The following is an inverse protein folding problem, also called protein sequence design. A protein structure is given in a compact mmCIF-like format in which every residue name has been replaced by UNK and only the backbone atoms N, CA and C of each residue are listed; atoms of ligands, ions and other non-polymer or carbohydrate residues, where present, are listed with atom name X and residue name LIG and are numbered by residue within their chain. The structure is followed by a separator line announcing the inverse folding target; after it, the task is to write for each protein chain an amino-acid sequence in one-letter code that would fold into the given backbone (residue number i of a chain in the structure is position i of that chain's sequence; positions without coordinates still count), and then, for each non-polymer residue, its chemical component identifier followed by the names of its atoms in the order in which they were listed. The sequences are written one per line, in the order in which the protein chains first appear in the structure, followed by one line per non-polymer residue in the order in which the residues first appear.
data_IF_797754316296
#
_entry.id   IF_797754316296
#
_cell.length_a   1.000
_cell.length_b   1.000
_cell.length_c   1.000
_cell.angle_alpha   90.00
_cell.angle_beta   90.00
_cell.angle_gamma   90.00
#
_symmetry.space_group_name_H-M   'P 1'
#
loop_
_entity.id
_entity.type
_entity.pdbx_description
1 polymer ?
#
# COMPACT_ATOMS: atom_id res chain seq x y z
N UNK A 1 -0.39 -5.78 -1.48
CA UNK A 1 -1.71 -5.99 -1.95
C UNK A 1 -1.69 -5.46 -3.03
N UNK A 2 -2.54 -6.18 -3.69
CA UNK A 2 -3.08 -5.15 -5.03
C UNK A 2 -3.83 -5.80 -5.85
N UNK A 3 -4.24 -7.43 -5.67
CA UNK A 3 -5.09 -8.16 -6.33
C UNK A 3 -6.01 -8.24 -6.40
N UNK A 4 -7.26 -7.85 -5.58
CA UNK A 4 -8.59 -7.68 -5.46
C UNK A 4 -9.23 -6.56 -4.97
N UNK A 5 -10.42 -6.10 -5.01
CA UNK A 5 -11.09 -5.36 -4.38
C UNK A 5 -12.59 -6.14 -4.05
N UNK A 6 -12.98 -4.81 -2.73
CA UNK A 6 -14.69 -5.11 -1.96
C UNK A 6 -15.47 -4.50 -2.17
N UNK A 7 -16.69 -4.61 -2.51
CA UNK A 7 -18.08 -3.91 -2.59
C UNK A 7 -17.96 -3.29 -1.09
N UNK A 8 -17.99 -2.12 -1.39
CA UNK A 8 -18.46 -1.11 0.22
C UNK A 8 -19.68 -1.54 0.94
N UNK A 9 -20.99 -2.06 0.15
CA UNK A 9 -21.77 -2.68 0.70
C UNK A 9 -21.21 -4.12 1.59
N UNK A 10 -20.83 -4.89 1.15
CA UNK A 10 -20.34 -6.02 1.89
C UNK A 10 -19.39 -5.68 2.71
N UNK A 11 -18.76 -4.71 3.28
CA UNK A 11 -17.64 -3.82 4.16
C UNK A 11 -18.59 -3.13 5.29
N UNK A 12 -20.21 -2.44 4.99
CA UNK A 12 -20.64 -1.73 5.59
C UNK A 12 -21.53 -3.00 6.34
N UNK A 13 -22.13 -4.10 5.66
CA UNK A 13 -22.75 -5.10 6.49
C UNK A 13 -21.79 -6.23 7.38
N UNK A 14 -20.30 -5.83 7.44
CA UNK A 14 -19.07 -6.61 8.29
C UNK A 14 -19.17 -5.16 9.04
N UNK A 15 -19.11 -4.71 10.15
CA UNK A 15 -18.50 -3.79 10.79
C UNK A 15 -17.26 -4.30 11.96
N UNK A 16 -17.43 -5.74 11.85
CA UNK A 16 -16.10 -6.13 12.99
C UNK A 16 -15.12 -6.38 11.86
N UNK A 17 -15.13 -6.49 10.30
CA UNK A 17 -14.00 -6.61 9.38
C UNK A 17 -13.66 -6.00 9.18
N UNK A 18 -11.71 -6.03 8.95
CA UNK A 18 -10.95 -5.13 8.80
C UNK A 18 -9.96 -5.44 9.33
N UNK A 19 -8.63 -4.97 9.20
CA UNK A 19 -6.69 -5.78 9.03
C UNK A 19 -6.78 -5.51 10.82
N UNK A 20 -6.38 -6.92 10.93
CA UNK A 20 -6.27 -6.81 12.86
C UNK A 20 -4.36 -7.25 12.54
N UNK A 21 -3.82 -6.68 13.17
CA UNK A 21 -2.44 -7.30 14.11
C UNK A 21 -1.81 -8.56 14.48
N UNK A 22 -3.06 -9.21 15.29
CA UNK A 22 -3.33 -10.87 15.19
C UNK A 22 -3.96 -11.18 14.10
N UNK A 23 -3.66 -12.10 13.22
CA UNK A 23 -4.44 -12.57 12.59
C UNK A 23 -3.50 -13.89 12.37
N UNK A 24 -4.17 -15.41 12.14
CA UNK A 24 -3.34 -16.83 12.77
C UNK A 24 -2.96 -17.11 11.39
N UNK A 25 -3.09 -17.04 10.41
CA UNK A 25 -2.46 -16.69 8.78
C UNK A 25 -1.25 -16.11 9.08
N UNK A 26 -0.23 -16.28 8.02
CA UNK A 26 0.63 -15.76 7.71
C UNK A 26 0.70 -14.19 6.68
N UNK A 27 -0.49 -14.20 6.56
CA UNK A 27 -0.87 -12.99 5.50
C UNK A 27 -1.95 -12.01 5.57
N UNK A 28 -2.33 -10.55 5.84
CA UNK A 28 -3.47 -10.13 6.62
C UNK A 28 -4.65 -10.17 5.50
N UNK A 29 -4.46 -11.04 4.30
CA UNK A 29 -5.52 -11.01 3.21
C UNK A 29 -6.75 -12.23 3.46
N UNK A 30 -6.30 -13.26 3.76
CA UNK A 30 -6.77 -14.24 4.27
C UNK A 30 -7.97 -14.10 5.21
N UNK A 31 -7.40 -13.42 6.53
CA UNK A 31 -7.85 -12.60 7.79
C UNK A 31 -8.87 -11.87 7.58
N UNK A 32 -8.53 -10.92 6.30
CA UNK A 32 -10.17 -9.74 5.97
C UNK A 32 -11.40 -10.62 5.46
N UNK A 33 -10.59 -11.47 4.54
CA UNK A 33 -11.83 -12.58 3.70
C UNK A 33 -12.50 -13.47 4.63
N UNK A 34 -11.70 -13.81 5.60
CA UNK A 34 -13.25 -14.73 6.54
C UNK A 34 -13.69 -13.75 7.44
N UNK A 35 -13.27 -12.93 7.38
CA UNK A 35 -14.04 -11.90 8.70
C UNK A 35 -15.51 -11.37 7.51
N UNK A 36 -15.14 -10.95 6.37
CA UNK A 36 -16.17 -10.73 5.44
C UNK A 36 -17.31 -12.01 5.12
N UNK A 37 -16.55 -13.00 5.43
CA UNK A 37 -17.36 -14.41 5.43
C UNK A 37 -17.78 -15.13 3.94
N UNK A 38 -16.65 -14.61 2.89
CA UNK A 38 -16.14 -14.61 1.63
C UNK A 38 -15.79 -15.75 1.66
N UNK A 39 -16.49 -17.11 0.80
CA UNK A 39 -15.64 -18.35 0.22
C UNK A 39 -15.02 -17.74 -0.75
N UNK A 40 -14.46 -18.83 -1.36
CA UNK A 40 -14.01 -19.14 -2.57
C UNK A 40 -14.92 -18.97 -4.01
N UNK A 41 -15.88 -19.47 -3.62
CA UNK A 41 -17.25 -19.37 -5.04
C UNK A 41 -17.35 -17.76 -4.92
N UNK A 42 -17.30 -17.23 -4.10
CA UNK A 42 -18.12 -15.92 -3.89
C UNK A 42 -17.50 -14.75 -5.17
N UNK A 43 -15.69 -15.54 -5.27
CA UNK A 43 -15.08 -14.61 -5.67
C UNK A 43 -15.21 -14.27 -7.13
N UNK A 44 -15.20 -12.81 -7.79
CA UNK A 44 -15.53 -12.61 -9.33
C UNK A 44 -13.83 -12.72 -9.77
N UNK A 45 -13.53 -13.76 -10.75
CA UNK A 45 -12.54 -13.73 -11.29
C UNK A 45 -12.24 -12.56 -12.16
N UNK A 46 -11.44 -11.37 -12.54
CA UNK A 46 -10.91 -10.28 -13.39
C UNK A 46 -9.57 -10.82 -14.12
N UNK A 47 -9.68 -10.52 -15.35
CA UNK A 47 -8.95 -10.25 -16.42
C UNK A 47 -8.77 -11.71 -16.95
N UNK A 48 -9.45 -12.93 -16.40
CA UNK A 48 -9.25 -14.30 -17.24
C UNK A 48 -9.94 -14.68 -18.95
N UNK A 49 -10.74 -13.44 -19.15
CA UNK A 49 -11.75 -13.57 -20.56
C UNK A 49 -10.43 -13.50 -21.83
N UNK A 50 -9.34 -12.65 -21.83
CA UNK A 50 -8.34 -12.81 -22.68
C UNK A 50 -7.27 -13.81 -22.70
N UNK A 51 -6.60 -14.67 -23.62
CA UNK A 51 -5.67 -15.50 -23.70
C UNK A 51 -4.39 -14.72 -25.10
N UNK A 52 -3.62 -14.74 -24.23
CA UNK A 52 -3.09 -14.55 -22.90
C UNK A 52 -3.77 -14.16 -21.72
N UNK A 53 -3.72 -14.07 -20.62
CA UNK A 53 -4.16 -13.69 -19.80
C UNK A 53 -3.25 -12.40 -19.31
N UNK A 54 -4.03 -11.80 -19.13
CA UNK A 54 -3.56 -9.81 -18.90
C UNK A 54 -3.12 -9.89 -17.13
N UNK A 55 -1.69 -9.33 -17.01
CA UNK A 55 -1.53 -9.07 -16.13
C UNK A 55 -1.42 -7.63 -15.60
N UNK A 56 -2.07 -6.96 -14.88
CA UNK A 56 -2.84 -5.74 -14.75
C UNK A 56 -2.34 -5.01 -12.99
N UNK A 57 -1.20 -5.62 -12.23
CA UNK A 57 -1.25 -5.18 -11.27
C UNK A 57 0.74 -6.07 -11.11
N UNK A 58 1.10 -4.79 -10.80
CA UNK A 58 2.64 -5.15 -10.59
C UNK A 58 3.10 -4.80 -9.19
N UNK A 59 3.53 -5.61 -8.31
CA UNK A 59 3.83 -4.95 -6.89
C UNK A 59 5.31 -4.98 -6.89
N UNK A 60 5.72 -3.54 -7.49
CA UNK A 60 7.19 -2.66 -7.12
C UNK A 60 7.08 -2.38 -6.19
N UNK A 61 8.37 -2.50 -6.15
CA UNK A 61 9.37 -2.40 -4.38
C UNK A 61 10.76 -1.31 -4.82
N UNK A 62 10.77 -0.32 -4.56
CA UNK A 62 11.20 0.95 -4.57
C UNK A 62 12.53 0.64 -3.85
N UNK A 63 13.43 0.16 -4.18
CA UNK A 63 14.95 0.01 -3.42
C UNK A 63 15.57 1.88 -3.13
N UNK A 64 15.76 2.27 -1.77
CA UNK A 64 15.92 3.10 -0.96
C UNK A 64 17.72 3.01 -0.68
N UNK A 65 18.09 3.50 -1.20
CA UNK A 65 19.55 3.96 -0.94
C UNK A 65 19.94 5.01 0.24
N UNK A 66 18.91 5.02 0.88
CA UNK A 66 19.37 6.34 2.13
C UNK A 66 20.56 6.07 3.04
N UNK A 67 21.68 7.23 2.78
CA UNK A 67 22.90 7.11 3.11
C UNK A 67 22.70 7.69 4.59
N UNK A 68 21.49 7.98 5.05
CA UNK A 68 21.16 8.83 6.48
C UNK A 68 20.28 8.24 7.61
N UNK A 69 20.86 8.59 8.38
CA UNK A 69 20.39 7.37 9.84
C UNK A 69 19.11 7.99 10.67
N UNK A 70 18.95 9.28 10.49
CA UNK A 70 17.83 10.30 11.05
C UNK A 70 16.63 10.52 10.30
N UNK A 71 16.62 9.87 9.20
CA UNK A 71 14.79 10.67 8.84
C UNK A 71 13.60 9.66 8.84
N UNK A 72 13.02 9.20 9.49
CA UNK A 72 11.80 8.62 9.66
C UNK A 72 10.69 8.19 8.28
N UNK A 73 11.37 8.19 7.30
CA UNK A 73 10.62 8.01 6.15
C UNK A 73 10.20 8.70 5.29
N UNK A 74 9.94 10.01 6.16
CA UNK A 74 8.85 11.15 4.90
C UNK A 74 10.30 11.91 4.12
N UNK A 75 10.16 12.23 3.12
CA UNK A 75 10.86 13.31 2.37
C UNK A 75 10.02 14.14 2.17
N UNK A 76 10.13 14.80 3.22
CA UNK A 76 9.56 16.30 3.35
C UNK A 76 10.88 17.26 3.01
N UNK A 77 10.83 17.77 1.42
CA UNK A 77 12.30 18.70 2.34
C UNK A 77 12.22 19.83 2.87
N UNK A 78 12.95 19.83 4.41
CA UNK A 78 13.13 20.61 4.86
C UNK A 78 13.53 21.91 4.48
N UNK A 79 13.23 22.95 4.09
CA UNK A 79 13.41 24.16 3.70
C UNK A 79 14.00 24.47 4.63
N UNK A 80 14.50 24.21 5.58
CA UNK A 80 15.47 25.26 6.56
C UNK A 80 17.23 25.36 5.94
N UNK A 81 17.12 24.32 4.87
CA UNK A 81 18.62 24.32 4.42
C UNK A 81 18.27 25.53 2.98
N UNK A 82 17.46 26.11 2.47
CA UNK A 82 17.33 27.02 1.06
C UNK A 82 17.60 28.20 1.95
N UNK A 83 17.54 28.69 3.47
CA UNK A 83 18.07 30.13 3.51
C UNK A 83 19.42 29.98 3.88
N UNK A 84 20.13 28.90 3.57
CA UNK A 84 21.34 29.09 3.84
C UNK A 84 22.06 29.24 2.57
N UNK A 85 22.05 28.64 1.13
CA UNK A 85 22.64 29.00 -0.19
C UNK A 85 22.20 30.53 -0.50
N UNK A 86 21.50 31.40 0.18
CA UNK A 86 21.67 32.71 -0.18
C UNK A 86 22.48 33.28 0.53
N UNK A 87 22.58 33.46 2.16
CA UNK A 87 23.30 34.51 2.28
C UNK A 87 24.99 34.20 1.90
N UNK A 88 25.50 32.87 1.78
CA UNK A 88 26.93 33.18 1.11
C UNK A 88 27.05 33.48 -0.53
N UNK A 89 26.19 34.71 -0.88
CA UNK A 89 26.37 34.83 -2.30
C UNK A 89 26.28 36.24 -2.35
N UNK A 90 26.30 37.27 -1.01
CA UNK A 90 26.24 38.49 -0.77
C UNK A 90 27.73 39.00 -0.06
N UNK A 91 28.90 38.48 -0.31
CA UNK A 91 30.29 38.79 -0.50
C UNK A 91 30.74 38.35 -0.94
N UNK A 92 31.12 39.58 -1.65
CA UNK A 92 31.78 39.48 -3.19
C UNK A 92 32.64 40.86 -3.67
#
# INVERSE_FOLDING_TARGET
MAGFAVNLELLLQHPKAGWRVKCREYSPEPCLMNHLNVSLNDLTPFGIESTPRDILVWHTKTIVNIKSTKTYGYNAEDQKNALKSDQTKIWK
#
